data_IF_353542560419
#
_entry.id   IF_353542560419
#
_cell.length_a   1.000
_cell.length_b   1.000
_cell.length_c   1.000
_cell.angle_alpha   90.00
_cell.angle_beta   90.00
_cell.angle_gamma   90.00
#
_symmetry.space_group_name_H-M   'P 1'
#
loop_
_entity.id
_entity.type
_entity.pdbx_description
1 polymer ?
#
# COMPACT_ATOMS: atom_id res chain seq x y z
N UNK A 1 10.11 -3.29 3.44
CA UNK A 1 9.34 -3.28 2.90
C UNK A 1 9.91 -2.12 2.13
N UNK A 2 9.98 -0.63 2.10
CA UNK A 2 10.01 0.46 1.71
C UNK A 2 10.97 0.38 0.19
N UNK A 3 11.80 -0.46 0.37
CA UNK A 3 12.53 -0.42 -0.70
C UNK A 3 12.52 -0.94 -2.21
N UNK A 4 11.42 -1.97 -1.87
CA UNK A 4 10.80 -2.13 -3.18
C UNK A 4 9.72 -1.30 -4.08
N UNK A 5 9.33 -0.38 -2.98
CA UNK A 5 8.79 0.65 -3.46
C UNK A 5 9.17 1.99 -4.03
N UNK A 6 10.31 2.23 -3.53
CA UNK A 6 11.15 2.75 -3.85
C UNK A 6 11.88 2.42 -5.16
N UNK A 7 12.24 1.05 -5.34
CA UNK A 7 13.04 0.72 -6.81
C UNK A 7 11.76 0.77 -7.60
N UNK A 8 10.51 0.40 -7.59
CA UNK A 8 9.51 0.56 -8.33
C UNK A 8 9.16 1.90 -8.74
N UNK A 9 9.05 2.79 -7.86
CA UNK A 9 8.80 4.44 -7.84
C UNK A 9 10.06 4.97 -8.77
N UNK A 10 11.33 4.51 -8.95
CA UNK A 10 12.55 4.96 -9.38
C UNK A 10 12.60 4.34 -11.01
N UNK A 11 11.67 3.51 -11.36
CA UNK A 11 11.71 2.93 -12.24
C UNK A 11 10.58 3.29 -13.26
N UNK A 12 9.87 4.17 -12.51
CA UNK A 12 8.59 4.58 -13.41
C UNK A 12 8.96 6.13 -13.18
N UNK A 13 9.91 6.48 -12.87
CA UNK A 13 9.85 7.68 -12.74
C UNK A 13 8.65 9.14 -12.52
N UNK A 14 7.54 8.83 -12.98
CA UNK A 14 6.59 9.82 -12.34
C UNK A 14 5.43 9.92 -11.18
N UNK A 15 6.49 8.57 -10.35
CA UNK A 15 5.25 7.74 -9.57
C UNK A 15 5.72 8.56 -8.21
N UNK A 16 4.46 8.78 -7.25
CA UNK A 16 5.26 9.48 -5.45
C UNK A 16 4.81 8.15 -4.77
N UNK A 17 6.24 8.06 -3.93
CA UNK A 17 5.89 6.86 -2.88
C UNK A 17 5.13 7.19 -1.48
N UNK A 18 4.17 6.38 -1.27
CA UNK A 18 3.55 6.92 0.30
C UNK A 18 4.25 5.42 0.88
N UNK A 19 4.75 5.93 1.85
CA UNK A 19 5.60 4.85 2.89
C UNK A 19 4.96 4.98 4.23
N UNK A 20 4.53 3.43 4.57
CA UNK A 20 4.34 3.34 5.94
C UNK A 20 5.27 1.94 6.40
N UNK A 21 5.99 2.59 7.77
CA UNK A 21 7.29 1.91 8.11
C UNK A 21 6.46 0.54 9.10
N UNK A 22 4.52 0.88 9.62
CA UNK A 22 4.34 -0.11 10.58
C UNK A 22 3.89 -1.55 9.57
N UNK A 23 4.36 -2.95 10.68
CA UNK A 23 3.87 -3.78 10.29
C UNK A 23 3.76 -5.25 10.65
N UNK A 24 3.45 -4.81 11.98
CA UNK A 24 3.59 -5.90 13.38
C UNK A 24 3.29 -5.77 14.54
N UNK A 25 2.47 -6.02 15.20
CA UNK A 25 2.62 -5.61 17.06
C UNK A 25 1.67 -4.44 17.27
N UNK A 26 1.05 -4.24 17.00
CA UNK A 26 -0.25 -2.97 16.12
C UNK A 26 -1.47 -3.41 17.29
N UNK A 27 -2.01 -2.41 17.60
CA UNK A 27 -3.62 -2.32 18.49
C UNK A 27 -4.60 -2.72 17.12
N UNK A 28 -6.09 -3.22 17.60
CA UNK A 28 -6.55 -2.59 16.56
C UNK A 28 -7.37 -1.18 16.17
N UNK A 29 -7.03 -0.02 17.34
CA UNK A 29 -7.50 1.17 16.88
C UNK A 29 -6.48 1.75 15.89
N UNK A 30 -5.44 1.47 16.64
CA UNK A 30 -3.36 1.72 15.48
C UNK A 30 -3.79 1.44 13.77
N UNK A 31 -4.54 -0.12 14.10
CA UNK A 31 -4.72 -0.17 12.76
C UNK A 31 -5.66 0.28 12.10
N UNK A 32 -6.95 0.35 12.70
CA UNK A 32 -7.76 1.04 11.84
C UNK A 32 -7.23 3.02 11.41
N UNK A 33 -6.19 3.42 12.18
CA UNK A 33 -5.58 4.89 12.45
C UNK A 33 -5.36 4.96 10.92
N UNK A 34 -4.41 3.77 10.55
CA UNK A 34 -3.46 3.20 9.18
C UNK A 34 -4.36 2.92 8.06
N UNK A 35 -5.21 2.36 8.39
CA UNK A 35 -6.11 1.80 7.59
C UNK A 35 -6.85 3.45 7.00
N UNK A 36 -7.81 3.84 8.10
CA UNK A 36 -8.00 5.31 7.40
C UNK A 36 -7.23 6.32 6.87
N UNK A 37 -6.05 6.50 7.04
CA UNK A 37 -4.77 7.55 6.75
C UNK A 37 -4.73 6.75 5.44
N UNK A 38 -4.77 5.24 4.60
CA UNK A 38 -3.96 5.10 3.64
C UNK A 38 -5.14 5.03 2.86
N UNK A 39 -6.51 4.71 3.01
CA UNK A 39 -7.21 5.50 2.45
C UNK A 39 -7.75 6.43 1.77
N UNK A 40 -7.45 7.67 3.13
CA UNK A 40 -7.59 8.49 2.72
C UNK A 40 -6.70 9.33 1.52
N UNK A 41 -5.49 9.08 1.72
CA UNK A 41 -4.73 9.06 0.32
C UNK A 41 -4.50 8.70 -0.91
N UNK A 42 -5.41 7.10 -0.87
CA UNK A 42 -5.46 6.84 -2.39
C UNK A 42 -6.69 7.61 -2.48
N UNK A 43 -7.94 7.67 -1.86
CA UNK A 43 -8.85 8.51 -2.26
C UNK A 43 -9.18 10.25 -2.69
N UNK A 44 -7.73 10.53 -2.30
CA UNK A 44 -7.17 12.25 -2.52
C UNK A 44 -7.32 12.26 -3.98
N UNK A 45 -8.51 13.87 -4.28
CA UNK A 45 -8.73 13.97 -5.73
C UNK A 45 -7.53 14.45 -6.64
N UNK A 46 -6.25 14.58 -6.04
CA UNK A 46 -5.11 15.10 -6.81
C UNK A 46 -4.22 13.65 -7.22
N UNK A 47 -4.74 12.09 -6.61
CA UNK A 47 -4.47 11.03 -6.85
C UNK A 47 -5.12 10.32 -8.14
N UNK A 48 -4.61 10.30 -9.40
CA UNK A 48 -5.44 9.80 -10.41
C UNK A 48 -5.15 7.86 -10.41
N UNK A 49 -4.25 7.28 -9.99
CA UNK A 49 -4.12 5.98 -9.55
C UNK A 49 -3.22 5.55 -8.52
N UNK A 50 -3.94 3.95 -7.91
CA UNK A 50 -3.09 3.80 -6.42
C UNK A 50 -2.26 2.37 -6.98
N UNK A 51 -1.11 1.93 -6.73
CA UNK A 51 -0.64 0.96 -6.58
C UNK A 51 -0.41 0.28 -4.98
N UNK A 52 -0.95 -0.20 -4.59
CA UNK A 52 -0.72 -0.94 -3.19
C UNK A 52 0.08 -2.37 -3.39
N UNK A 53 1.22 -1.61 -2.27
CA UNK A 53 1.98 -2.70 -2.09
C UNK A 53 2.29 -3.37 -0.85
N UNK A 54 1.93 -4.38 -0.49
CA UNK A 54 2.61 -4.95 1.09
C UNK A 54 3.08 -6.38 0.66
N UNK A 55 3.73 -6.59 1.97
CA UNK A 55 4.24 -7.90 2.15
C UNK A 55 3.62 -8.97 1.89
N UNK A 56 2.60 -9.43 2.23
CA UNK A 56 1.56 -9.78 3.41
C UNK A 56 1.02 -10.73 4.29
N UNK A 57 1.91 -10.48 5.18
CA UNK A 57 2.15 -10.90 6.65
C UNK A 57 1.41 -9.63 7.41
N UNK A 58 1.47 -8.46 6.92
CA UNK A 58 1.00 -7.12 7.92
C UNK A 58 -0.55 -7.20 8.63
N UNK A 59 -0.69 -6.62 9.49
CA UNK A 59 -1.41 -6.35 10.49
C UNK A 59 -2.84 -5.73 9.64
N UNK A 60 -2.81 -4.68 8.68
CA UNK A 60 -2.96 -3.67 7.99
C UNK A 60 -3.96 -5.14 6.82
N UNK A 61 -5.10 -4.72 6.88
CA UNK A 61 -5.53 -5.80 5.67
C UNK A 61 -5.41 -4.89 4.05
N UNK A 62 -4.46 -4.49 3.56
CA UNK A 62 -4.23 -4.54 2.14
C UNK A 62 -5.44 -4.52 1.19
N UNK A 63 -6.47 -5.78 0.99
CA UNK A 63 -7.58 -5.99 0.38
C UNK A 63 -8.56 -4.84 0.80
N UNK A 64 -8.87 -4.94 2.50
CA UNK A 64 -9.68 -3.35 2.46
C UNK A 64 -9.60 -2.30 2.14
N UNK A 65 -8.39 -1.95 2.49
CA UNK A 65 -7.96 -0.32 1.28
C UNK A 65 -8.14 -0.79 -0.02
N UNK A 66 -8.03 -1.58 -0.58
CA UNK A 66 -8.08 -1.86 -2.16
C UNK A 66 -9.36 -1.73 -2.43
N UNK A 67 -10.20 -2.32 -1.80
CA UNK A 67 -11.88 -2.55 -1.92
C UNK A 67 -12.36 -0.89 -1.71
N UNK A 68 -12.00 -0.38 -0.93
CA UNK A 68 -12.14 0.95 -0.54
C UNK A 68 -11.68 2.07 -1.38
N UNK A 69 -10.79 2.22 -2.00
CA UNK A 69 -10.41 3.41 -3.13
C UNK A 69 -10.86 2.63 -4.38
N UNK A 70 -11.39 1.10 -4.37
CA UNK A 70 -11.63 0.86 -5.88
C UNK A 70 -13.09 1.31 -5.79
N UNK A 71 -14.08 1.49 -5.48
CA UNK A 71 -15.12 2.46 -5.77
C UNK A 71 -15.22 3.76 -6.50
N UNK A 72 -13.79 4.33 -6.34
CA UNK A 72 -13.94 5.81 -7.04
C UNK A 72 -12.88 5.98 -7.67
N UNK A 73 -11.54 5.14 -7.95
CA UNK A 73 -10.30 5.15 -8.82
C UNK A 73 -9.85 3.57 -8.78
N UNK A 74 -9.49 3.58 -10.06
CA UNK A 74 -7.97 2.63 -9.86
C UNK A 74 -7.39 2.40 -9.32
N UNK A 75 -7.16 0.78 -8.88
CA UNK A 75 -6.11 0.65 -7.53
C UNK A 75 -5.94 -1.10 -7.86
N UNK A 76 -4.60 -1.25 -7.87
CA UNK A 76 -4.30 -2.64 -7.95
C UNK A 76 -3.08 -2.85 -6.56
N UNK A 77 -3.31 -4.22 -6.25
CA UNK A 77 -2.46 -4.54 -4.86
C UNK A 77 -1.12 -5.51 -5.42
N UNK A 78 -0.27 -5.19 -5.07
CA UNK A 78 1.02 -6.52 -5.12
C UNK A 78 1.37 -6.61 -4.18
N UNK A 79 1.14 -8.01 -3.91
CA UNK A 79 2.16 -8.92 -2.73
C UNK A 79 3.73 -9.47 -2.34
N UNK A 80 4.26 -8.95 -2.23
CA UNK A 80 5.91 -9.57 -2.85
C UNK A 80 5.96 -10.68 -2.42
N UNK A 81 4.93 -11.57 -1.24
CA UNK A 81 5.35 -12.91 -0.73
C UNK A 81 4.98 -13.62 -1.67
N UNK A 82 3.67 -13.43 -2.39
CA UNK A 82 3.06 -13.96 -3.82
C UNK A 82 3.95 -14.47 -4.42
N UNK A 83 4.60 -13.50 -5.19
CA UNK A 83 5.61 -13.27 -6.03
C UNK A 83 6.94 -13.84 -6.25
N UNK A 84 7.24 -14.78 -4.93
CA UNK A 84 8.39 -15.18 -4.28
C UNK A 84 10.03 -14.11 -3.46
N UNK A 85 8.92 -12.97 -3.43
CA UNK A 85 9.68 -12.21 -2.52
C UNK A 85 10.91 -11.14 -3.11
N UNK A 86 11.77 -10.62 -2.52
CA UNK A 86 12.77 -9.93 -3.43
C UNK A 86 14.38 -11.44 -3.39
N UNK A 87 13.93 -11.62 -4.72
CA UNK A 87 15.38 -12.54 -4.98
C UNK A 87 16.87 -11.87 -5.03
N UNK A 88 17.74 -12.24 -4.51
CA UNK A 88 18.56 -11.21 -4.17
C UNK A 88 19.52 -10.53 -5.05
#
# INVERSE_FOLDING_TARGET
MNIAVQKIVSDIGEAVPFLHHQGCCQLSPDINTVERVLEGLGRNPNVQGVLLVSLGCESVKAEKIKKSISEEKNVDLVRLQELGGTEK
#
